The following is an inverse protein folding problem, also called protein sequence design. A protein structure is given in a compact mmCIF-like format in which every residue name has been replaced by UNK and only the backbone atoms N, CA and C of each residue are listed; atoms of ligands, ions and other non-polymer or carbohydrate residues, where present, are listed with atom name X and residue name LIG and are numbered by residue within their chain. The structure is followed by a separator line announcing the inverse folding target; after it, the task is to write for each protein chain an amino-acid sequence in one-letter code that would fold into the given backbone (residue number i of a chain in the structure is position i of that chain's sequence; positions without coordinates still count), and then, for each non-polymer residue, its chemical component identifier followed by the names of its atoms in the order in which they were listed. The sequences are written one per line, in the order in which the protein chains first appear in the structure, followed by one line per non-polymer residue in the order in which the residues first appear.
data_IF_133649851207
#
_entry.id   IF_133649851207
#
_cell.length_a   1.000
_cell.length_b   1.000
_cell.length_c   1.000
_cell.angle_alpha   90.00
_cell.angle_beta   90.00
_cell.angle_gamma   90.00
#
_symmetry.space_group_name_H-M   'P 1'
#
loop_
_entity.id
_entity.type
_entity.pdbx_description
1 polymer ?
#
# COMPACT_ATOMS: atom_id res chain seq x y z
N UNK A 1 -29.45 27.18 -8.82
CA UNK A 1 -29.94 26.07 -10.09
C UNK A 1 -28.74 24.43 -10.37
N UNK A 2 -27.46 25.96 -10.66
CA UNK A 2 -26.66 24.83 -11.36
C UNK A 2 -25.62 23.91 -10.06
N UNK A 3 -25.94 24.49 -9.08
CA UNK A 3 -25.58 23.24 -7.40
C UNK A 3 -26.35 21.96 -7.57
N UNK A 4 -27.31 22.20 -7.59
CA UNK A 4 -28.55 20.98 -7.57
C UNK A 4 -28.52 19.82 -8.94
N UNK A 5 -27.46 20.45 -9.92
CA UNK A 5 -27.32 20.02 -11.48
C UNK A 5 -26.19 19.32 -11.11
N UNK A 6 -25.10 19.81 -10.30
CA UNK A 6 -24.11 18.96 -10.22
C UNK A 6 -23.93 17.93 -9.52
N UNK A 7 -24.61 18.19 -8.14
CA UNK A 7 -25.10 17.10 -7.23
C UNK A 7 -25.78 15.94 -7.72
N UNK A 8 -27.13 16.28 -8.20
CA UNK A 8 -27.20 15.24 -8.99
C UNK A 8 -26.69 14.28 -10.28
N UNK A 9 -25.78 14.92 -10.98
CA UNK A 9 -24.94 14.31 -11.86
C UNK A 9 -23.90 13.47 -10.79
N UNK A 10 -23.38 14.01 -9.90
CA UNK A 10 -22.50 13.49 -8.86
C UNK A 10 -22.91 12.13 -8.46
N UNK A 11 -24.11 12.03 -8.25
CA UNK A 11 -24.70 11.12 -7.61
C UNK A 11 -25.29 9.84 -8.16
N UNK A 12 -26.06 10.26 -9.25
CA UNK A 12 -26.29 9.57 -10.75
C UNK A 12 -24.77 8.19 -10.93
N UNK A 13 -23.76 9.58 -11.34
CA UNK A 13 -22.34 8.78 -11.96
C UNK A 13 -22.28 7.46 -10.80
N UNK A 14 -22.32 8.28 -9.23
CA UNK A 14 -21.52 7.52 -7.97
C UNK A 14 -22.77 6.27 -7.89
N UNK A 15 -23.99 6.36 -8.33
CA UNK A 15 -24.84 5.22 -8.64
C UNK A 15 -24.63 4.05 -9.48
N UNK A 16 -24.63 4.55 -10.83
CA UNK A 16 -23.87 3.45 -11.71
C UNK A 16 -22.63 2.93 -11.74
N UNK A 17 -21.54 3.61 -10.64
CA UNK A 17 -20.54 2.78 -10.56
C UNK A 17 -20.82 1.74 -9.11
N UNK A 18 -21.72 2.10 -8.39
CA UNK A 18 -21.98 0.72 -6.89
C UNK A 18 -22.78 -0.35 -7.94
N UNK A 19 -23.66 -0.22 -8.75
CA UNK A 19 -24.10 -1.23 -9.91
C UNK A 19 -22.99 -2.20 -10.86
N UNK A 20 -21.90 -1.16 -10.79
CA UNK A 20 -20.87 -2.40 -11.50
C UNK A 20 -20.87 -1.49 -13.07
N UNK A 21 -21.76 -0.46 -13.35
CA UNK A 21 -22.03 0.05 -14.55
C UNK A 21 -21.04 1.06 -14.96
N UNK A 22 -19.99 0.36 -14.92
CA UNK A 22 -18.64 1.76 -14.57
C UNK A 22 -18.17 2.41 -15.62
N UNK A 23 -18.76 2.10 -17.10
CA UNK A 23 -18.65 2.83 -18.39
C UNK A 23 -19.57 3.92 -18.44
N UNK A 24 -20.51 4.14 -17.97
CA UNK A 24 -21.54 5.08 -17.50
C UNK A 24 -21.19 6.10 -16.58
N UNK A 25 -20.73 5.53 -15.41
CA UNK A 25 -20.25 6.24 -14.36
C UNK A 25 -19.47 7.42 -15.04
N UNK A 26 -18.25 6.64 -15.20
CA UNK A 26 -16.98 7.08 -16.39
C UNK A 26 -17.39 8.68 -16.73
N UNK A 27 -18.67 7.92 -18.27
CA UNK A 27 -19.00 9.22 -18.48
C UNK A 27 -19.48 9.95 -18.33
N UNK A 28 -20.52 10.15 -17.21
CA UNK A 28 -21.08 10.82 -16.13
C UNK A 28 -19.91 12.15 -15.66
N UNK A 29 -19.21 11.26 -14.89
CA UNK A 29 -18.10 12.40 -14.24
C UNK A 29 -17.27 13.05 -15.23
N UNK A 30 -16.96 12.19 -16.64
CA UNK A 30 -16.43 13.15 -17.59
C UNK A 30 -17.17 14.34 -18.43
N UNK A 31 -18.05 14.10 -18.51
CA UNK A 31 -18.65 15.58 -19.09
C UNK A 31 -19.12 16.52 -17.87
N UNK A 32 -19.20 16.02 -16.77
CA UNK A 32 -18.92 17.08 -15.72
C UNK A 32 -17.71 17.61 -15.74
N UNK A 33 -17.00 17.03 -15.66
CA UNK A 33 -15.15 17.76 -15.94
C UNK A 33 -15.17 18.65 -16.67
N UNK A 34 -15.73 18.78 -18.29
CA UNK A 34 -15.88 19.29 -19.38
C UNK A 34 -16.23 20.32 -19.24
N UNK A 35 -17.54 20.72 -18.28
CA UNK A 35 -17.95 22.04 -17.56
C UNK A 35 -17.41 23.03 -17.32
N UNK A 36 -17.36 24.10 -17.99
CA UNK A 36 -16.69 25.32 -17.93
C UNK A 36 -17.48 26.15 -16.05
N UNK A 37 -18.22 25.89 -16.02
CA UNK A 37 -18.93 26.61 -15.15
C UNK A 37 -18.97 25.59 -13.46
N UNK A 38 -17.80 24.79 -13.50
CA UNK A 38 -17.75 24.32 -11.92
C UNK A 38 -17.16 25.34 -11.35
N UNK A 39 -16.99 25.44 -9.56
CA UNK A 39 -16.61 26.19 -8.69
C UNK A 39 -15.46 25.30 -8.92
N UNK A 40 -13.83 25.47 -8.21
CA UNK A 40 -12.90 24.69 -7.57
C UNK A 40 -13.27 23.23 -6.76
N UNK A 41 -13.85 23.67 -5.74
CA UNK A 41 -14.67 22.73 -5.09
C UNK A 41 -15.25 21.41 -5.65
N UNK A 42 -15.90 22.00 -6.61
CA UNK A 42 -16.82 20.94 -7.34
C UNK A 42 -15.93 20.32 -8.15
N UNK A 43 -14.94 20.87 -8.75
CA UNK A 43 -13.71 20.17 -9.89
C UNK A 43 -13.24 19.29 -9.32
N UNK A 44 -12.64 19.62 -7.64
CA UNK A 44 -12.06 18.47 -6.88
C UNK A 44 -12.92 17.27 -6.52
N UNK A 45 -14.28 17.42 -6.67
CA UNK A 45 -15.08 16.43 -6.16
C UNK A 45 -15.30 15.79 -7.33
N UNK A 46 -15.26 16.37 -8.72
CA UNK A 46 -15.14 15.09 -9.77
C UNK A 46 -14.54 14.66 -9.97
N UNK A 47 -13.30 15.27 -9.65
CA UNK A 47 -11.95 14.71 -9.97
C UNK A 47 -12.20 13.38 -9.40
N UNK A 48 -12.31 13.33 -7.92
CA UNK A 48 -12.08 12.16 -7.16
C UNK A 48 -13.32 11.35 -7.26
N UNK A 49 -13.94 11.78 -8.01
CA UNK A 49 -15.41 10.20 -8.24
C UNK A 49 -14.73 10.07 -9.80
N UNK A 50 -14.39 10.23 -10.61
CA UNK A 50 -13.79 10.19 -11.95
C UNK A 50 -12.31 9.41 -11.33
N UNK A 51 -11.38 9.34 -10.74
CA UNK A 51 -10.93 8.88 -10.00
C UNK A 51 -11.17 7.43 -9.24
N UNK A 52 -11.97 7.46 -8.69
CA UNK A 52 -12.90 6.08 -8.36
C UNK A 52 -13.63 5.14 -9.19
N UNK A 53 -14.09 6.02 -10.89
CA UNK A 53 -14.55 4.98 -11.45
C UNK A 53 -13.48 4.43 -12.11
N UNK A 54 -12.21 4.84 -12.30
CA UNK A 54 -11.37 4.66 -12.83
C UNK A 54 -10.38 3.22 -12.38
N UNK A 55 -10.55 3.44 -10.93
CA UNK A 55 -10.29 2.33 -10.48
C UNK A 55 -11.35 1.27 -10.04
N UNK A 56 -12.26 1.54 -10.08
CA UNK A 56 -13.66 0.15 -10.51
C UNK A 56 -13.22 -0.29 -12.03
N UNK A 57 -12.76 0.39 -12.84
CA UNK A 57 -12.70 -0.33 -14.38
C UNK A 57 -11.20 -0.73 -14.02
N UNK A 58 -10.25 -0.78 -13.41
CA UNK A 58 -9.24 -1.19 -13.44
C UNK A 58 -8.01 0.01 -13.93
N UNK A 59 -8.74 0.56 -14.86
CA UNK A 59 -7.38 1.78 -15.06
C UNK A 59 -6.98 2.47 -14.36
N UNK A 60 -5.88 1.74 -13.27
CA UNK A 60 -4.78 2.13 -12.58
C UNK A 60 -4.22 3.35 -13.09
N UNK A 61 -3.61 3.73 -14.16
CA UNK A 61 -2.70 4.84 -14.37
C UNK A 61 -3.44 6.14 -14.43
N UNK A 62 -4.80 6.09 -15.29
CA UNK A 62 -5.72 7.05 -15.32
C UNK A 62 -6.34 7.78 -13.49
N UNK A 63 -6.30 6.80 -12.69
CA UNK A 63 -6.91 7.17 -11.24
C UNK A 63 -6.05 7.63 -10.70
N UNK A 64 -4.26 6.71 -10.83
CA UNK A 64 -3.49 7.58 -10.25
C UNK A 64 -3.06 8.95 -10.35
N UNK A 65 -3.49 9.93 -12.32
CA UNK A 65 -3.29 11.15 -12.55
C UNK A 65 -4.26 11.60 -11.71
N UNK A 66 -5.83 11.40 -11.48
CA UNK A 66 -6.84 11.61 -11.17
C UNK A 66 -6.74 12.13 -10.11
N UNK A 67 -6.01 11.04 -8.46
CA UNK A 67 -6.03 11.18 -7.14
C UNK A 67 -4.19 12.09 -6.87
N UNK A 68 -3.59 12.38 -7.75
CA UNK A 68 -1.98 13.26 -7.98
C UNK A 68 -2.76 14.35 -7.77
N UNK A 69 -3.75 14.82 -8.59
CA UNK A 69 -3.72 16.33 -8.47
C UNK A 69 -4.83 16.83 -7.23
N UNK A 70 -5.00 15.86 -6.25
CA UNK A 70 -5.64 16.27 -5.35
C UNK A 70 -4.92 16.29 -4.07
N UNK A 71 -3.42 15.77 -3.90
CA UNK A 71 -2.35 15.16 -2.74
C UNK A 71 -2.10 16.43 -2.53
N UNK A 72 -2.44 17.95 -3.17
CA UNK A 72 -2.17 19.48 -2.29
C UNK A 72 -3.07 19.39 -1.96
N UNK A 73 -4.47 19.21 -1.88
CA UNK A 73 -5.95 19.89 -1.29
C UNK A 73 -5.86 19.67 0.06
N UNK A 74 -5.90 20.45 1.10
CA UNK A 74 -5.98 20.12 2.67
C UNK A 74 -7.20 18.82 3.04
N UNK A 75 -8.26 19.55 2.26
CA UNK A 75 -9.82 18.29 2.63
C UNK A 75 -9.90 17.17 1.76
N UNK A 76 -9.02 16.74 0.89
CA UNK A 76 -8.75 15.71 -0.22
C UNK A 76 -7.76 14.79 -0.28
N UNK A 77 -6.20 15.60 0.52
CA UNK A 77 -5.28 14.95 0.86
C UNK A 77 -5.20 13.56 1.30
N UNK A 78 -5.49 13.27 2.54
CA UNK A 78 -5.95 12.00 3.06
C UNK A 78 -6.38 11.22 2.25
N UNK A 79 -7.54 11.68 1.86
CA UNK A 79 -8.41 10.57 0.83
C UNK A 79 -7.70 10.30 -0.28
N UNK A 80 -6.97 11.20 -0.76
CA UNK A 80 -6.10 10.84 -2.55
C UNK A 80 -4.89 9.86 -2.28
N UNK A 81 -4.24 10.04 -1.03
CA UNK A 81 -3.00 9.31 -0.53
C UNK A 81 -3.37 7.89 -0.15
N UNK A 82 -4.69 7.57 0.28
CA UNK A 82 -4.87 6.34 1.09
C UNK A 82 -5.60 5.70 -0.81
N UNK A 83 -6.12 6.38 -1.47
CA UNK A 83 -6.43 5.38 -2.60
C UNK A 83 -5.41 5.49 -3.65
N UNK A 84 -4.41 6.36 -3.67
CA UNK A 84 -3.01 6.04 -4.22
C UNK A 84 -2.33 4.86 -3.59
N UNK A 85 -2.50 4.38 -2.50
CA UNK A 85 -1.64 3.42 -2.08
C UNK A 85 -2.17 2.30 -1.95
N UNK A 86 -3.81 2.13 -2.34
CA UNK A 86 -4.71 0.84 -2.45
C UNK A 86 -4.16 0.78 -4.21
N UNK A 87 -4.27 1.65 -5.22
CA UNK A 87 -3.62 1.49 -6.43
C UNK A 87 -2.50 1.33 -6.30
N UNK A 88 -1.09 1.27 -5.56
CA UNK A 88 0.45 0.56 -5.65
C UNK A 88 0.57 -0.23 -5.00
N UNK A 89 -0.87 -0.91 -4.06
CA UNK A 89 -0.53 -2.21 -3.66
C UNK A 89 -1.25 -2.87 -4.72
N UNK A 90 -2.44 -2.80 -5.37
CA UNK A 90 -2.78 -3.55 -6.60
C UNK A 90 -2.26 -3.70 -7.60
N UNK A 91 -0.88 -2.69 -8.31
CA UNK A 91 -0.16 -2.67 -9.18
C UNK A 91 1.24 -3.32 -8.41
N UNK A 92 1.74 -3.56 -7.95
CA UNK A 92 2.65 -4.45 -7.17
C UNK A 92 3.90 -3.25 -6.74
N UNK A 93 3.92 -1.76 -7.22
CA UNK A 93 4.54 -0.66 -7.02
C UNK A 93 4.97 -0.50 -6.01
N UNK A 94 5.82 -1.24 -5.18
CA UNK A 94 5.96 -1.51 -3.67
C UNK A 94 6.80 0.13 -3.38
N UNK A 95 7.99 0.32 -3.55
CA UNK A 95 8.25 1.81 -3.82
C UNK A 95 7.51 3.29 -3.46
N UNK A 96 6.33 3.04 -4.87
CA UNK A 96 5.70 3.87 -4.43
C UNK A 96 4.69 3.91 -3.46
N UNK A 97 4.49 2.77 -3.12
CA UNK A 97 3.67 2.35 -2.01
C UNK A 97 4.07 2.95 -0.95
N UNK A 98 5.15 2.79 -0.70
CA UNK A 98 6.16 2.94 1.15
C UNK A 98 5.61 4.60 0.89
N UNK A 99 6.46 5.33 -0.27
CA UNK A 99 6.82 6.78 -0.22
C UNK A 99 5.31 7.49 0.37
N UNK A 100 3.80 6.88 -0.44
CA UNK A 100 2.54 7.60 0.01
C UNK A 100 2.40 7.06 1.92
N UNK A 101 2.78 5.98 1.93
CA UNK A 101 2.16 5.41 3.08
C UNK A 101 2.90 5.99 4.35
N UNK A 102 4.09 6.79 3.94
CA UNK A 102 5.15 8.00 4.52
C UNK A 102 4.36 8.78 4.81
N UNK A 103 3.82 9.78 3.64
CA UNK A 103 2.84 10.81 3.88
C UNK A 103 1.83 10.34 4.69
N UNK A 104 1.41 9.56 4.82
CA UNK A 104 0.07 9.23 5.55
C UNK A 104 0.38 8.88 6.93
N UNK A 105 1.73 8.50 7.11
CA UNK A 105 2.25 8.61 8.98
C UNK A 105 2.31 10.25 9.09
N UNK A 106 3.10 10.47 8.44
CA UNK A 106 3.24 12.39 8.54
C UNK A 106 2.31 13.20 9.04
N UNK A 107 1.03 12.59 8.27
CA UNK A 107 -0.58 13.08 8.52
C UNK A 107 -0.87 12.64 9.91
N UNK A 108 -0.47 11.96 10.52
CA UNK A 108 -0.89 10.89 11.72
C UNK A 108 -1.63 9.54 11.66
N UNK A 109 -1.17 8.78 10.39
CA UNK A 109 -1.49 7.44 11.04
C UNK A 109 -0.87 6.90 10.58
N UNK A 110 -0.39 6.65 11.74
CA UNK A 110 0.70 5.72 12.55
C UNK A 110 0.33 4.39 12.38
N UNK A 111 -0.83 3.97 12.14
CA UNK A 111 -1.19 2.66 11.55
C UNK A 111 -0.40 1.78 10.50
N UNK A 112 -0.33 3.13 9.63
CA UNK A 112 0.22 2.26 7.90
C UNK A 112 2.09 1.98 8.20
N UNK A 113 2.43 2.23 9.56
CA UNK A 113 4.16 1.27 9.56
C UNK A 113 3.83 0.02 9.30
N UNK A 114 3.09 -0.91 9.40
CA UNK A 114 2.59 -1.81 9.37
C UNK A 114 2.91 -2.83 7.90
N UNK A 115 2.25 -1.57 7.07
CA UNK A 115 1.86 -1.61 5.62
C UNK A 115 3.38 -1.56 5.17
N UNK A 116 4.07 -0.36 6.01
CA UNK A 116 5.02 -0.14 5.19
C UNK A 116 6.12 -0.86 5.49
N UNK A 117 6.38 -1.90 6.49
CA UNK A 117 7.03 -3.01 6.82
C UNK A 117 6.96 -4.14 5.79
N UNK A 118 5.44 -4.44 5.78
CA UNK A 118 5.19 -4.96 4.60
C UNK A 118 5.91 -4.86 3.26
N UNK A 119 5.41 -3.65 2.86
CA UNK A 119 6.27 -3.21 1.45
C UNK A 119 7.74 -3.43 1.34
N UNK A 120 8.44 -3.53 2.22
CA UNK A 120 9.69 -3.66 2.58
C UNK A 120 10.29 -5.27 2.76
N UNK A 121 9.25 -6.01 2.44
CA UNK A 121 9.11 -7.30 2.82
C UNK A 121 8.99 -7.84 1.46
N UNK A 122 8.07 -7.42 0.37
CA UNK A 122 7.97 -7.86 -0.49
C UNK A 122 9.31 -7.07 -1.92
N UNK A 123 9.33 -5.91 -1.61
CA UNK A 123 10.82 -5.59 -2.12
C UNK A 123 12.19 -6.21 -1.75
N UNK A 124 12.01 -6.75 -0.54
CA UNK A 124 13.23 -7.83 -0.43
C UNK A 124 12.90 -9.30 -1.06
N UNK A 125 11.37 -9.73 -1.22
CA UNK A 125 11.45 -11.38 -2.00
C UNK A 125 11.85 -10.76 -3.58
N UNK A 126 11.58 -9.44 -3.96
CA UNK A 126 11.83 -9.21 -5.09
C UNK A 126 13.55 -9.39 -5.44
N UNK A 127 14.13 -8.80 -4.63
CA UNK A 127 15.68 -8.47 -4.66
C UNK A 127 16.19 -10.40 -4.44
N UNK A 128 15.61 -11.15 -3.23
CA UNK A 128 16.36 -11.93 -3.47
C UNK A 128 15.77 -13.08 -4.57
N UNK A 129 14.77 -12.90 -4.86
CA UNK A 129 14.49 -13.81 -6.52
C UNK A 129 15.07 -13.46 -7.57
N UNK A 130 16.54 -12.36 -7.66
CA UNK A 130 17.36 -12.03 -8.63
C UNK A 130 18.76 -11.97 -7.79
N UNK A 131 18.80 -13.07 -6.43
CA UNK A 131 19.80 -13.22 -5.68
C UNK A 131 20.75 -11.93 -5.04
N UNK A 132 19.95 -10.55 -5.57
CA UNK A 132 20.50 -9.60 -4.86
C UNK A 132 20.55 -9.44 -3.10
N UNK A 133 21.40 -10.65 -2.36
CA UNK A 133 21.09 -10.48 -0.89
C UNK A 133 21.68 -9.78 0.22
N UNK A 134 22.30 -8.45 -0.66
CA UNK A 134 22.51 -7.44 0.11
C UNK A 134 21.72 -6.58 0.15
N UNK A 135 20.92 -5.97 -1.00
CA UNK A 135 20.08 -5.44 -1.05
C UNK A 135 18.81 -6.33 -0.43
N UNK A 136 18.84 -7.23 -0.38
CA UNK A 136 17.61 -7.82 0.59
C UNK A 136 17.70 -7.71 1.79
N UNK A 137 18.58 -7.53 2.63
CA UNK A 137 19.14 -7.59 3.84
C UNK A 137 19.20 -5.73 4.14
N UNK A 138 19.37 -4.87 3.28
CA UNK A 138 19.10 -3.75 3.06
C UNK A 138 17.70 -3.14 3.64
N UNK A 139 16.52 -3.62 2.77
CA UNK A 139 15.50 -3.67 2.77
C UNK A 139 15.08 -4.24 4.22
N UNK A 140 15.39 -5.50 4.52
CA UNK A 140 14.48 -5.54 5.71
C UNK A 140 14.96 -4.32 6.30
N UNK A 141 16.07 -4.50 6.84
CA UNK A 141 16.59 -3.16 7.76
C UNK A 141 15.78 -2.16 7.76
N UNK A 142 15.33 -1.51 6.69
CA UNK A 142 14.25 -0.71 6.75
C UNK A 142 12.86 -1.07 6.85
N UNK A 143 12.50 -2.14 6.87
CA UNK A 143 11.04 -2.57 7.29
C UNK A 143 10.90 -3.08 9.02
N UNK A 144 12.23 -3.21 9.67
CA UNK A 144 11.92 -2.98 11.21
C UNK A 144 12.30 -2.22 11.63
N UNK A 145 13.10 -1.05 10.90
CA UNK A 145 12.62 0.62 11.57
C UNK A 145 11.57 0.77 11.22
N UNK A 146 11.05 0.93 10.11
CA UNK A 146 8.88 0.66 9.72
C UNK A 146 8.35 0.24 11.45
N UNK A 147 8.21 -0.87 11.64
CA UNK A 147 7.64 -1.56 12.67
C UNK A 147 8.80 -2.79 13.05
N UNK A 148 9.35 -2.15 14.37
CA UNK A 148 9.92 -3.18 15.16
C UNK A 148 9.04 -4.37 15.66
N UNK A 149 7.54 -4.36 15.39
CA UNK A 149 7.30 -5.64 16.17
C UNK A 149 6.91 -6.73 14.71
N UNK A 150 7.48 -6.41 13.70
CA UNK A 150 6.66 -7.22 12.53
C UNK A 150 7.76 -8.53 12.68
N UNK A 151 7.20 -9.38 12.57
CA UNK A 151 7.14 -10.75 12.78
C UNK A 151 7.80 -11.22 11.65
N UNK A 152 7.13 -10.74 10.34
CA UNK A 152 7.49 -11.55 9.24
C UNK A 152 8.69 -10.88 8.81
N UNK A 153 9.19 -9.30 8.84
CA UNK A 153 10.81 -9.11 8.70
C UNK A 153 11.38 -10.44 9.33
N UNK A 154 11.20 -10.49 10.93
CA UNK A 154 12.21 -11.30 11.24
C UNK A 154 12.64 -12.43 11.04
N UNK A 155 11.12 -13.25 10.27
CA UNK A 155 11.39 -14.41 9.89
C UNK A 155 12.15 -14.45 8.33
N UNK A 156 11.56 -13.46 7.61
CA UNK A 156 12.83 -13.51 6.59
C UNK A 156 14.15 -12.80 6.62
N UNK A 157 14.48 -12.45 7.97
CA UNK A 157 15.84 -12.05 8.26
C UNK A 157 16.54 -13.06 8.73
N UNK A 158 16.09 -14.35 9.40
CA UNK A 158 16.00 -15.42 9.99
C UNK A 158 16.65 -16.52 8.11
N UNK A 159 15.60 -16.42 7.45
CA UNK A 159 15.99 -17.18 6.41
C UNK A 159 16.52 -16.65 5.48
N UNK A 160 17.20 -15.89 5.28
CA UNK A 160 18.38 -15.07 5.08
C UNK A 160 19.66 -15.65 5.66
N UNK A 161 19.73 -15.40 6.88
CA UNK A 161 20.99 -15.93 7.73
C UNK A 161 20.98 -17.33 7.48
N UNK A 162 20.32 -18.22 7.90
CA UNK A 162 20.09 -19.86 7.18
C UNK A 162 20.79 -20.28 5.48
N UNK A 163 20.18 -19.69 4.60
CA UNK A 163 21.18 -19.41 3.60
C UNK A 163 22.68 -18.79 3.83
N UNK A 164 23.10 -18.11 5.07
CA UNK A 164 24.63 -17.85 4.87
C UNK A 164 24.91 -18.51 5.83
N UNK A 165 24.60 -19.91 6.27
CA UNK A 165 24.82 -20.35 7.69
C UNK A 165 25.10 -19.77 8.69
N UNK A 166 24.44 -18.91 9.10
CA UNK A 166 24.54 -18.44 10.34
C UNK A 166 23.04 -18.54 11.08
N UNK A 167 23.20 -20.26 11.50
CA UNK A 167 22.22 -20.36 12.25
C UNK A 167 21.99 -19.55 13.48
N UNK A 168 23.42 -19.16 14.60
CA UNK A 168 23.06 -18.19 15.49
C UNK A 168 22.56 -16.99 15.06
N UNK A 169 22.74 -16.08 13.98
CA UNK A 169 21.52 -15.16 13.60
C UNK A 169 20.33 -15.29 13.53
N UNK A 170 20.06 -16.60 12.66
CA UNK A 170 19.12 -16.96 12.57
C UNK A 170 18.38 -17.70 13.56
N UNK A 171 18.63 -18.07 14.46
CA UNK A 171 17.99 -18.57 16.14
C UNK A 171 17.98 -16.60 16.85
N UNK A 172 18.52 -16.05 16.28
CA UNK A 172 18.19 -14.56 17.30
C UNK A 172 17.20 -13.82 16.59
N UNK A 173 16.95 -13.81 15.49
CA UNK A 173 15.71 -12.95 14.67
C UNK A 173 14.38 -14.13 14.92
N UNK A 174 13.93 -15.37 14.80
CA UNK A 174 13.06 -16.27 14.89
C UNK A 174 12.27 -16.26 16.72
N UNK A 175 13.53 -16.48 17.55
CA UNK A 175 12.85 -16.00 18.81
C UNK A 175 12.30 -15.26 18.78
N UNK A 176 12.94 -13.46 18.40
CA UNK A 176 12.04 -12.15 18.54
C UNK A 176 10.41 -12.55 18.27
N UNK A 177 10.23 -13.39 17.32
CA UNK A 177 8.83 -13.79 17.01
C UNK A 177 7.96 -13.70 18.61
N UNK A 178 8.60 -14.68 19.28
CA UNK A 178 7.66 -14.93 20.57
C UNK A 178 6.72 -13.73 21.01
N UNK A 179 7.93 -12.58 21.08
CA UNK A 179 7.31 -11.30 21.46
C UNK A 179 6.66 -10.28 20.34
N UNK A 180 7.06 -10.74 19.25
CA UNK A 180 6.44 -9.91 17.96
C UNK A 180 4.72 -10.13 17.76
N UNK A 181 4.40 -11.72 17.68
CA UNK A 181 3.20 -12.05 17.23
C UNK A 181 3.50 -13.82 18.04
N UNK A 182 2.26 -14.09 18.78
CA UNK A 182 2.27 -15.61 19.33
C UNK A 182 1.14 -16.03 18.21
N UNK A 183 0.79 -15.86 17.60
CA UNK A 183 0.22 -16.82 16.42
C UNK A 183 0.97 -17.15 15.37
N UNK A 184 2.22 -16.30 15.18
CA UNK A 184 3.36 -16.87 14.08
C UNK A 184 4.33 -17.53 14.50
N UNK A 185 4.30 -17.87 15.66
CA UNK A 185 5.38 -18.70 16.65
C UNK A 185 5.66 -19.91 16.05
N UNK A 186 4.27 -20.52 15.88
CA UNK A 186 4.34 -22.19 14.85
C UNK A 186 4.99 -22.08 13.51
N UNK A 187 4.84 -20.71 12.88
CA UNK A 187 5.46 -20.71 11.10
C UNK A 187 7.32 -20.72 11.94
N UNK A 188 7.57 -20.40 13.08
CA UNK A 188 9.35 -20.37 13.13
C UNK A 188 9.87 -22.15 13.37
N UNK A 189 9.25 -22.67 14.03
CA UNK A 189 9.14 -24.02 14.92
C UNK A 189 10.16 -24.62 13.80
N UNK A 190 9.58 -24.82 12.29
CA UNK A 190 10.45 -25.83 11.64
C UNK A 190 12.10 -25.29 11.46
N UNK A 191 11.89 -23.79 11.14
CA UNK A 191 13.26 -23.39 10.79
C UNK A 191 14.41 -23.38 11.82
N UNK A 192 13.72 -22.96 13.51
CA UNK A 192 14.20 -23.14 14.94
C UNK A 192 14.73 -24.78 14.86
N UNK A 193 14.12 -25.75 14.48
CA UNK A 193 14.47 -27.09 15.18
C UNK A 193 15.56 -27.28 13.82
N UNK A 194 15.88 -26.90 12.57
CA UNK A 194 16.82 -27.12 11.95
C UNK A 194 18.19 -26.07 11.87
N UNK A 195 18.02 -25.36 12.73
CA UNK A 195 18.93 -24.30 13.39
C UNK A 195 19.54 -24.82 14.54
N UNK A 196 18.68 -25.38 15.31
CA UNK A 196 19.41 -26.49 16.70
C UNK A 196 20.10 -27.41 16.41
N UNK A 197 19.60 -28.44 15.37
CA UNK A 197 20.48 -29.60 15.04
C UNK A 197 21.58 -29.32 13.82
N UNK A 198 21.85 -28.00 13.77
CA UNK A 198 22.68 -27.84 12.59
C UNK A 198 23.98 -27.52 13.91
N UNK A 199 23.59 -26.95 14.73
CA UNK A 199 24.47 -26.28 15.64
C UNK A 199 25.25 -27.03 16.64
N UNK A 200 24.43 -28.33 17.13
CA UNK A 200 24.58 -29.55 17.70
C UNK A 200 25.75 -30.19 16.66
#
# INVERSE_FOLDING_TARGET
EDSNAFEAHLTLGNLFRSRGEVDRAIRIHQALMESTSLTFEQRLLAIQQLGRDYMSAGFYDRAEDMFSQLVNEDDFRVGALSLLLQIHQATSEWSKAIDVAEKLVKLGKEQRRVEIAHFYCELALQAMGSDDRDRAVALLKKGATADKNSARVSIMRARIYMAQQDYVGAVGELTRVLDQDLEMVSETLPMLQECYQTLD
#
